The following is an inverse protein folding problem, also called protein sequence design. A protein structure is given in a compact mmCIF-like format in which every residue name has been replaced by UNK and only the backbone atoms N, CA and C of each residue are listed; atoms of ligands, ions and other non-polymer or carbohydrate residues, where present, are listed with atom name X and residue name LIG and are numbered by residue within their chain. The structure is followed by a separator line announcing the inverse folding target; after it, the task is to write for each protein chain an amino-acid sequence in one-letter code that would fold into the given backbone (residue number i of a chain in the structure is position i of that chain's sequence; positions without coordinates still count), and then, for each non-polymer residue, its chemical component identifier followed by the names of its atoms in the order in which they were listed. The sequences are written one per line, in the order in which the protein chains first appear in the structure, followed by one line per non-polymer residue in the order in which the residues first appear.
data_IF_495362534369
#
_entry.id   IF_495362534369
#
_cell.length_a   1.000
_cell.length_b   1.000
_cell.length_c   1.000
_cell.angle_alpha   90.00
_cell.angle_beta   90.00
_cell.angle_gamma   90.00
#
_symmetry.space_group_name_H-M   'P 1'
#
loop_
_entity.id
_entity.type
_entity.pdbx_description
1 polymer ?
#
# COMPACT_ATOMS: atom_id res chain seq x y z
N UNK A 1 4.73 10.13 -7.48
CA UNK A 1 4.35 10.35 -6.16
C UNK A 1 5.83 9.85 -5.59
N UNK A 2 6.25 10.74 -4.14
CA UNK A 2 7.55 10.62 -3.71
C UNK A 2 7.94 9.32 -2.97
N UNK A 3 7.61 7.92 -3.09
CA UNK A 3 7.60 7.49 -2.12
C UNK A 3 8.71 6.05 -2.75
N UNK A 4 9.38 5.83 -1.58
CA UNK A 4 10.04 4.71 -2.34
C UNK A 4 10.20 3.45 -1.21
N UNK A 5 9.83 2.04 -2.02
CA UNK A 5 9.47 1.22 -1.28
C UNK A 5 11.30 -0.15 -1.11
N UNK A 6 12.08 0.63 -0.07
CA UNK A 6 13.62 -0.67 -0.29
C UNK A 6 13.44 -1.90 -0.18
N UNK A 7 13.92 -2.86 -0.74
CA UNK A 7 14.40 -3.93 0.12
C UNK A 7 15.96 -4.15 0.73
N UNK A 8 15.48 -5.42 1.46
CA UNK A 8 15.93 -5.69 2.57
C UNK A 8 17.38 -5.34 2.50
N UNK A 9 18.14 -5.87 1.20
CA UNK A 9 19.45 -5.80 1.20
C UNK A 9 19.93 -4.06 0.57
N UNK A 10 19.53 -3.37 -0.03
CA UNK A 10 18.94 -1.39 0.23
C UNK A 10 19.39 -1.05 1.59
N UNK A 11 18.42 -1.38 2.59
CA UNK A 11 18.46 -0.61 3.72
C UNK A 11 19.47 -1.39 4.62
N UNK A 12 20.05 -3.00 4.31
CA UNK A 12 21.29 -3.55 4.85
C UNK A 12 22.15 -2.63 5.10
N UNK A 13 22.44 -2.55 3.27
CA UNK A 13 23.63 -1.92 2.65
C UNK A 13 23.88 -0.52 3.42
N UNK A 14 22.95 0.48 3.23
CA UNK A 14 23.28 1.85 3.71
C UNK A 14 23.22 1.90 5.14
N UNK A 15 22.86 1.23 6.09
CA UNK A 15 22.84 1.02 7.68
C UNK A 15 25.01 0.63 7.75
N UNK A 16 25.19 -0.48 6.69
CA UNK A 16 26.30 -0.56 7.13
C UNK A 16 27.51 0.68 6.76
N UNK A 17 27.11 1.18 5.00
CA UNK A 17 27.79 2.16 4.68
C UNK A 17 28.09 3.60 5.65
N UNK A 18 26.92 3.64 6.80
CA UNK A 18 27.45 4.57 6.85
C UNK A 18 28.05 4.52 8.25
N UNK A 19 27.58 3.37 9.04
CA UNK A 19 28.53 2.54 9.90
C UNK A 19 28.44 2.82 11.40
N UNK A 20 27.29 3.85 11.84
CA UNK A 20 27.42 4.14 13.56
C UNK A 20 26.61 2.85 13.86
N UNK A 21 25.74 2.18 13.14
CA UNK A 21 25.23 1.01 13.99
C UNK A 21 25.50 -0.13 13.43
N UNK A 22 24.98 -1.32 14.61
CA UNK A 22 24.99 -2.47 14.52
C UNK A 22 23.52 -2.95 14.56
N UNK A 23 23.91 -4.19 13.69
CA UNK A 23 22.52 -4.83 12.96
C UNK A 23 22.24 -5.76 14.17
N UNK A 24 21.32 -6.10 14.62
CA UNK A 24 20.91 -6.91 15.85
C UNK A 24 20.06 -8.18 15.07
N UNK A 25 18.70 -7.29 14.60
CA UNK A 25 17.90 -8.12 13.80
C UNK A 25 17.06 -7.62 12.77
N UNK A 26 16.61 -8.39 11.77
CA UNK A 26 15.99 -8.21 10.33
C UNK A 26 14.62 -8.96 10.53
N UNK A 27 13.58 -8.10 10.40
CA UNK A 27 12.27 -9.38 10.27
C UNK A 27 11.64 -8.76 8.77
N UNK A 28 10.70 -9.15 7.97
CA UNK A 28 10.40 -9.05 6.95
C UNK A 28 8.82 -9.62 7.56
N UNK A 29 7.70 -8.82 6.98
CA UNK A 29 6.46 -9.30 7.41
C UNK A 29 5.51 -8.84 6.18
N UNK A 30 4.73 -9.69 5.70
CA UNK A 30 3.77 -9.66 4.91
C UNK A 30 2.72 -9.22 5.37
N UNK A 31 2.04 -7.85 5.23
CA UNK A 31 1.13 -6.83 5.42
C UNK A 31 0.21 -7.97 4.65
N UNK A 32 -0.55 -8.98 4.96
CA UNK A 32 -1.35 -9.12 4.40
C UNK A 32 -2.91 -8.23 4.29
N UNK A 33 -3.20 -7.48 3.50
CA UNK A 33 -4.22 -6.85 3.59
C UNK A 33 -5.69 -7.68 3.05
N UNK A 34 -6.42 -8.12 4.28
CA UNK A 34 -7.65 -8.82 4.03
C UNK A 34 -8.40 -8.67 3.38
N UNK A 35 -8.62 -9.66 1.84
CA UNK A 35 -9.29 -9.64 1.19
C UNK A 35 -9.78 -10.56 0.22
N UNK A 36 -10.11 -11.88 0.73
CA UNK A 36 -10.61 -12.58 0.59
C UNK A 36 -12.42 -12.90 0.90
N UNK A 37 -13.07 -11.93 -0.23
CA UNK A 37 -14.48 -12.08 -0.45
C UNK A 37 -14.60 -13.44 -0.86
N UNK A 38 -15.09 -14.50 -0.51
CA UNK A 38 -15.24 -15.71 -0.80
C UNK A 38 -17.20 -15.49 -0.91
N UNK A 39 -17.72 -15.22 -1.63
CA UNK A 39 -18.92 -15.42 -1.99
C UNK A 39 -19.79 -15.09 -3.47
N UNK A 40 -20.46 -15.31 -3.67
CA UNK A 40 -21.49 -14.95 -4.86
C UNK A 40 -21.48 -14.33 -5.90
N UNK A 41 -21.85 -14.21 -7.16
CA UNK A 41 -21.65 -13.47 -8.28
C UNK A 41 -22.23 -11.70 -7.87
N UNK A 42 -23.49 -11.60 -7.49
CA UNK A 42 -24.36 -10.45 -7.48
C UNK A 42 -24.17 -9.61 -6.34
N UNK A 43 -23.78 -10.30 -5.09
CA UNK A 43 -23.07 -9.82 -3.45
C UNK A 43 -21.74 -9.45 -3.72
N UNK A 44 -20.88 -10.07 -4.73
CA UNK A 44 -20.21 -9.20 -4.94
C UNK A 44 -19.77 -8.01 -5.04
N UNK A 45 -20.76 -7.84 -6.26
CA UNK A 45 -20.36 -6.48 -6.96
C UNK A 45 -20.07 -5.06 -6.10
N UNK A 46 -21.45 -5.41 -5.02
CA UNK A 46 -21.49 -3.95 -3.95
C UNK A 46 -20.43 -3.90 -3.25
N UNK A 47 -20.20 -5.65 -2.16
CA UNK A 47 -18.65 -5.53 -1.37
C UNK A 47 -17.61 -5.35 -1.87
N UNK A 48 -17.81 -5.74 -3.25
CA UNK A 48 -16.20 -5.18 -4.29
C UNK A 48 -16.35 -3.60 -4.40
N UNK A 49 -17.11 -3.03 -4.64
CA UNK A 49 -17.25 -1.15 -4.20
C UNK A 49 -16.67 -0.72 -3.00
N UNK A 50 -17.76 -1.14 -2.13
CA UNK A 50 -17.29 -0.81 -1.26
C UNK A 50 -15.42 -0.82 -0.42
N UNK A 51 -15.52 -2.47 -0.39
CA UNK A 51 -14.03 -2.62 -0.56
C UNK A 51 -13.01 -2.07 -1.16
N UNK A 52 -13.42 -1.25 -2.68
CA UNK A 52 -12.43 -0.30 -3.22
C UNK A 52 -12.81 0.92 -2.53
N UNK A 53 -13.61 1.26 -2.18
CA UNK A 53 -14.06 2.84 -1.83
C UNK A 53 -13.49 3.27 -0.36
N UNK A 54 -13.17 2.02 0.50
CA UNK A 54 -11.80 1.93 1.53
C UNK A 54 -10.75 1.91 0.86
N UNK A 55 -10.62 1.22 -0.01
CA UNK A 55 -9.01 1.51 -0.24
C UNK A 55 -8.58 3.00 -1.05
N UNK A 56 -9.38 3.45 -1.84
CA UNK A 56 -9.38 4.89 -2.11
C UNK A 56 -9.36 5.38 -1.63
N UNK A 57 -9.91 5.51 -0.16
CA UNK A 57 -9.88 6.38 0.94
C UNK A 57 -8.66 6.59 1.57
N UNK A 58 -8.41 5.17 1.78
CA UNK A 58 -6.36 4.60 2.58
C UNK A 58 -5.78 5.85 2.13
N UNK A 59 -5.75 5.36 0.62
CA UNK A 59 -4.76 6.37 -0.73
C UNK A 59 -5.15 7.71 -0.66
N UNK A 60 -6.39 8.07 -0.70
CA UNK A 60 -7.06 9.36 -0.50
C UNK A 60 -6.08 10.09 0.96
N UNK A 61 -6.25 9.95 1.70
CA UNK A 61 -5.69 10.33 3.48
C UNK A 61 -3.88 10.61 2.90
N UNK A 62 -3.24 9.61 2.44
CA UNK A 62 -1.91 9.56 2.31
C UNK A 62 -1.22 10.63 0.60
N UNK A 63 -2.24 10.66 0.03
CA UNK A 63 -1.86 11.46 -1.29
C UNK A 63 -2.21 12.46 -1.84
N UNK A 64 -3.56 12.93 -0.99
CA UNK A 64 -4.54 13.76 -2.02
C UNK A 64 -4.07 15.31 -1.31
N UNK A 65 -2.62 15.43 -0.37
CA UNK A 65 -2.72 17.35 -0.57
C UNK A 65 -1.41 16.92 -1.80
N UNK A 66 -0.44 15.96 -2.01
CA UNK A 66 0.28 16.00 -2.90
C UNK A 66 -0.70 16.58 -4.72
N UNK A 67 -1.45 15.47 -4.73
CA UNK A 67 -2.17 16.13 -5.96
C UNK A 67 -3.08 17.23 -6.04
N UNK A 68 -3.41 18.19 -4.45
CA UNK A 68 -4.09 19.17 -5.02
C UNK A 68 -2.78 20.20 -4.90
N UNK A 69 -1.89 20.28 -4.41
CA UNK A 69 -0.36 20.73 -4.80
C UNK A 69 -0.35 21.11 -6.26
N UNK A 70 -0.49 19.99 -6.85
CA UNK A 70 0.26 19.60 -8.32
C UNK A 70 -1.18 19.99 -9.49
N UNK A 71 -2.58 19.39 -9.03
CA UNK A 71 -3.45 19.13 -10.09
C UNK A 71 -4.40 20.14 -9.72
N UNK A 72 -4.46 20.59 -8.67
CA UNK A 72 -5.63 21.67 -8.05
C UNK A 72 -6.63 20.45 -7.53
N UNK A 73 -7.88 21.41 -6.85
CA UNK A 73 -8.62 20.66 -5.91
C UNK A 73 -9.84 19.82 -6.97
N UNK A 74 -10.46 20.45 -8.10
CA UNK A 74 -11.44 20.18 -8.77
C UNK A 74 -11.20 18.65 -9.39
N UNK A 75 -10.10 18.24 -9.15
CA UNK A 75 -10.23 16.56 -10.13
C UNK A 75 -10.43 15.65 -9.03
N UNK A 76 -9.85 16.36 -7.72
CA UNK A 76 -9.67 15.17 -6.85
C UNK A 76 -10.94 13.97 -6.53
N UNK A 77 -11.70 14.52 -6.38
CA UNK A 77 -12.99 13.61 -6.32
C UNK A 77 -12.99 12.46 -7.25
N UNK A 78 -12.84 13.08 -8.62
CA UNK A 78 -13.28 12.16 -9.63
C UNK A 78 -11.69 11.03 -10.01
N UNK A 79 -10.59 11.56 -9.81
CA UNK A 79 -9.47 11.08 -9.56
C UNK A 79 -9.53 9.78 -8.41
N UNK A 80 -10.39 9.48 -7.54
CA UNK A 80 -10.30 8.51 -6.39
C UNK A 80 -11.53 8.07 -6.78
N UNK A 81 -12.45 8.56 -6.98
CA UNK A 81 -13.66 8.07 -7.51
C UNK A 81 -13.82 6.61 -8.58
N UNK A 82 -12.46 7.20 -9.39
CA UNK A 82 -12.20 6.42 -10.53
C UNK A 82 -11.14 5.03 -9.99
N UNK A 83 -10.10 5.85 -9.09
CA UNK A 83 -9.43 4.48 -8.41
C UNK A 83 -10.04 4.01 -7.46
N UNK A 84 -11.11 3.71 -6.82
CA UNK A 84 -12.24 3.14 -6.38
C UNK A 84 -12.74 1.87 -6.96
N UNK A 85 -13.31 2.17 -8.29
CA UNK A 85 -13.36 1.41 -9.45
C UNK A 85 -12.24 0.36 -9.70
N UNK A 86 -11.40 1.29 -10.28
CA UNK A 86 -10.14 0.19 -10.24
C UNK A 86 -9.95 -0.85 -9.44
N UNK A 87 -9.65 -0.26 -8.37
CA UNK A 87 -9.58 -1.24 -7.14
C UNK A 87 -11.03 -2.26 -7.18
N UNK A 88 -11.33 -1.78 -6.87
CA UNK A 88 -13.22 -3.27 -6.83
C UNK A 88 -13.17 -3.97 -8.10
N UNK A 89 -12.68 -3.92 -9.52
CA UNK A 89 -12.08 -4.40 -10.34
C UNK A 89 -11.10 -5.09 -10.18
N UNK A 90 -9.45 -4.75 -9.66
CA UNK A 90 -8.69 -5.38 -9.06
C UNK A 90 -8.96 -6.29 -7.87
N UNK A 91 -9.70 -6.39 -7.44
CA UNK A 91 -10.17 -7.31 -6.32
C UNK A 91 -11.08 -8.38 -6.55
N UNK A 92 -11.55 -8.14 -7.75
CA UNK A 92 -12.72 -8.84 -8.35
C UNK A 92 -12.32 -10.14 -8.90
N UNK A 93 -10.75 -10.11 -8.91
CA UNK A 93 -9.95 -11.30 -9.99
C UNK A 93 -9.13 -12.56 -8.85
N UNK A 94 -10.18 -13.08 -8.71
CA UNK A 94 -10.01 -14.66 -7.37
C UNK A 94 -8.52 -15.14 -7.55
N UNK A 95 -7.89 -14.82 -8.95
CA UNK A 95 -6.02 -15.87 -9.02
C UNK A 95 -5.10 -14.60 -8.13
N UNK A 96 -5.32 -13.54 -7.93
CA UNK A 96 -4.46 -12.53 -7.48
C UNK A 96 -3.53 -12.88 -5.85
N UNK A 97 -2.84 -12.85 -6.28
CA UNK A 97 -2.01 -12.75 -4.56
C UNK A 97 -2.56 -11.61 -4.14
N UNK A 98 -2.95 -11.76 -2.58
CA UNK A 98 -3.19 -10.95 -1.63
C UNK A 98 -2.54 -9.59 -1.83
N UNK A 99 -2.90 -8.56 -2.41
CA UNK A 99 -2.20 -7.44 -1.79
C UNK A 99 -1.19 -7.01 -0.82
N UNK A 100 -0.06 -7.42 -0.81
CA UNK A 100 1.02 -7.73 0.27
C UNK A 100 1.90 -6.02 0.17
N UNK A 101 1.84 -5.62 1.41
CA UNK A 101 3.20 -4.99 1.45
C UNK A 101 3.84 -5.69 2.19
N UNK A 102 4.94 -5.66 1.84
CA UNK A 102 6.32 -6.07 2.52
C UNK A 102 6.77 -5.15 3.45
N UNK A 103 6.14 -5.80 4.94
CA UNK A 103 7.02 -4.30 6.35
C UNK A 103 8.33 -5.04 6.54
N UNK A 104 9.44 -3.84 6.78
CA UNK A 104 10.82 -4.57 6.77
C UNK A 104 10.93 -3.61 8.01
N UNK A 105 11.80 -4.53 9.22
CA UNK A 105 11.88 -3.74 10.47
C UNK A 105 13.10 -4.42 11.17
N UNK A 106 13.90 -3.38 10.93
CA UNK A 106 15.16 -3.33 11.64
C UNK A 106 15.41 -2.74 13.26
N UNK A 107 16.09 -4.00 13.71
CA UNK A 107 16.55 -3.40 15.34
C UNK A 107 17.70 -3.09 15.14
N UNK A 108 18.08 -2.25 15.16
CA UNK A 108 19.59 -1.28 15.68
C UNK A 108 19.96 -0.72 16.90
N UNK A 109 21.29 -1.07 17.10
CA UNK A 109 22.09 -0.41 18.52
C UNK A 109 22.80 0.31 17.87
N UNK A 110 23.46 1.93 18.58
CA UNK A 110 24.14 2.73 18.26
C UNK A 110 25.54 1.85 18.89
N UNK A 111 26.96 2.57 18.08
CA UNK A 111 27.88 1.45 18.81
C UNK A 111 28.40 2.59 19.38
#
# INVERSE_FOLDING_TARGET
MPFYNPNEEEVREVVINEGSFKINKIETHDHIVPYKIEKDEEELSLELMEAGKERATGIRCITEPLLVAHFGETVIDQVFDKYAQYMAKYLSVSSHRPNMTLNICFSLTRK
#
